data_IF_321397385158
#
_entry.id   IF_321397385158
#
_cell.length_a   1.000
_cell.length_b   1.000
_cell.length_c   1.000
_cell.angle_alpha   90.00
_cell.angle_beta   90.00
_cell.angle_gamma   90.00
#
_symmetry.space_group_name_H-M   'P 1'
#
loop_
_entity.id
_entity.type
_entity.pdbx_description
1 polymer ?
#
# COMPACT_ATOMS: atom_id res chain seq x y z
N UNK A 1 -0.49 44.46 21.39
CA UNK A 1 -0.09 44.09 20.11
C UNK A 1 0.99 42.94 19.72
N UNK A 2 2.29 43.03 19.66
CA UNK A 2 3.11 41.83 18.99
C UNK A 2 3.03 40.70 19.60
N UNK A 3 2.88 40.77 21.13
CA UNK A 3 2.59 39.36 21.77
C UNK A 3 1.48 38.79 21.13
N UNK A 4 0.02 39.36 20.81
CA UNK A 4 -1.20 39.08 20.84
C UNK A 4 -0.97 38.02 19.17
N UNK A 5 -0.46 38.60 18.31
CA UNK A 5 -0.21 38.20 16.90
C UNK A 5 0.30 37.55 16.99
N UNK A 6 1.41 37.47 17.78
CA UNK A 6 2.55 35.92 17.88
C UNK A 6 2.16 34.65 18.84
N UNK A 7 1.46 35.12 19.43
CA UNK A 7 0.52 34.06 20.03
C UNK A 7 -0.52 33.37 18.86
N UNK A 8 -1.00 34.18 18.31
CA UNK A 8 -1.89 33.48 16.86
C UNK A 8 -1.61 32.94 15.75
N UNK A 9 -0.26 33.36 15.64
CA UNK A 9 0.35 32.53 14.50
C UNK A 9 1.24 31.39 14.71
N UNK A 10 1.55 31.35 16.42
CA UNK A 10 1.88 30.19 17.15
C UNK A 10 0.74 29.16 16.80
N UNK A 11 -1.22 29.16 17.65
CA UNK A 11 -1.34 28.31 17.76
C UNK A 11 -1.86 28.20 16.01
N UNK A 12 -2.31 28.42 15.05
CA UNK A 12 -1.99 28.62 13.54
C UNK A 12 -1.41 27.24 13.02
N UNK A 13 0.01 28.15 13.68
CA UNK A 13 1.23 26.70 13.37
C UNK A 13 0.75 25.31 13.64
N UNK A 14 0.63 25.64 14.66
CA UNK A 14 0.18 24.01 15.63
C UNK A 14 -0.84 23.26 14.88
N UNK A 15 -1.85 23.99 14.87
CA UNK A 15 -2.87 23.75 14.11
C UNK A 15 -2.20 23.35 12.40
N UNK A 16 -1.92 23.67 11.88
CA UNK A 16 -1.61 23.32 10.47
C UNK A 16 -0.37 21.94 10.73
N UNK A 17 0.39 22.34 11.14
CA UNK A 17 1.14 20.63 11.73
C UNK A 17 0.02 19.63 11.99
N UNK A 18 -0.74 19.74 13.24
CA UNK A 18 -2.28 18.79 13.00
C UNK A 18 -2.48 18.52 11.88
N UNK A 19 -2.59 18.79 10.96
CA UNK A 19 -3.47 18.76 9.41
C UNK A 19 -2.31 17.79 8.51
N UNK A 20 -1.12 18.41 9.01
CA UNK A 20 0.41 17.96 7.73
C UNK A 20 0.22 15.96 8.18
N UNK A 21 0.22 16.00 9.42
CA UNK A 21 0.39 14.75 10.11
C UNK A 21 -0.67 14.26 9.96
N UNK A 22 -2.08 14.96 10.09
CA UNK A 22 -3.10 13.63 9.60
C UNK A 22 -2.93 13.35 8.17
N UNK A 23 -3.05 14.51 6.65
CA UNK A 23 -2.91 14.12 5.69
C UNK A 23 -1.86 12.83 5.63
N UNK A 24 -0.21 12.82 6.50
CA UNK A 24 0.22 12.41 6.11
C UNK A 24 0.34 10.70 6.31
N UNK A 25 -0.03 10.80 7.65
CA UNK A 25 -0.87 9.28 8.44
C UNK A 25 -1.76 8.95 7.12
N UNK A 26 -2.78 9.58 6.80
CA UNK A 26 -3.96 9.01 5.39
C UNK A 26 -3.41 8.20 4.68
N UNK A 27 -2.10 9.34 4.14
CA UNK A 27 -1.88 8.63 2.82
C UNK A 27 -0.88 7.28 2.87
N UNK A 28 -0.14 7.11 4.14
CA UNK A 28 0.45 5.80 4.71
C UNK A 28 -0.57 5.08 4.26
N UNK A 29 -1.34 5.07 5.22
CA UNK A 29 -2.57 3.95 4.89
C UNK A 29 -3.46 3.47 4.16
N UNK A 30 -3.49 4.52 3.45
CA UNK A 30 -3.89 4.26 1.59
C UNK A 30 -3.27 3.58 0.94
N UNK A 31 -1.47 4.06 1.50
CA UNK A 31 -0.38 3.15 0.37
C UNK A 31 -0.28 2.03 0.93
N UNK A 32 -0.56 1.66 1.97
CA UNK A 32 -0.54 0.54 2.44
C UNK A 32 -1.43 -0.22 2.44
N UNK A 33 -2.99 0.09 2.44
CA UNK A 33 -4.20 -0.65 1.66
C UNK A 33 -3.79 -0.82 -0.09
N UNK A 34 -3.24 0.07 -0.70
CA UNK A 34 -3.00 -0.02 -2.01
C UNK A 34 -2.24 -1.50 -2.21
N UNK A 35 -1.20 -1.59 -1.29
CA UNK A 35 -0.02 -2.41 -1.66
C UNK A 35 -0.93 -3.91 -1.39
N UNK A 36 -1.70 -4.03 0.13
CA UNK A 36 -2.55 -5.28 0.97
C UNK A 36 -3.03 -6.25 -0.95
N UNK A 37 -4.22 -4.66 -1.57
CA UNK A 37 -5.08 -5.62 -2.49
C UNK A 37 -4.51 -5.47 -3.78
N UNK A 38 -3.26 -4.94 -3.84
CA UNK A 38 -2.21 -5.60 -5.03
C UNK A 38 -2.33 -7.17 -4.91
N UNK A 39 -1.33 -7.28 -3.59
CA UNK A 39 -0.75 -8.53 -2.73
C UNK A 39 -2.05 -9.55 -3.15
N UNK A 40 -2.82 -9.28 -2.37
CA UNK A 40 -4.55 -10.10 -2.50
C UNK A 40 -4.98 -10.48 -3.81
N UNK A 41 -4.71 -9.30 -4.78
CA UNK A 41 -4.94 -9.57 -6.73
C UNK A 41 -4.08 -10.80 -6.97
N UNK A 42 -3.08 -10.46 -6.67
CA UNK A 42 -1.91 -11.20 -7.37
C UNK A 42 -2.33 -12.71 -6.80
N UNK A 43 -2.69 -13.35 -5.58
CA UNK A 43 -2.47 -14.41 -5.14
C UNK A 43 -4.27 -14.71 -5.22
N UNK A 44 -4.74 -14.05 -5.41
CA UNK A 44 -6.30 -14.52 -6.45
C UNK A 44 -6.02 -15.12 -7.82
N UNK A 45 -5.12 -14.04 -8.63
CA UNK A 45 -5.00 -14.87 -9.70
C UNK A 45 -4.02 -16.35 -10.04
N UNK A 46 -2.98 -16.43 -8.73
CA UNK A 46 -2.28 -17.48 -8.59
C UNK A 46 -3.16 -18.88 -8.52
N UNK A 47 -3.96 -18.85 -7.26
CA UNK A 47 -4.48 -19.77 -6.83
C UNK A 47 -5.30 -19.96 -8.05
N UNK A 48 -6.27 -19.50 -8.66
CA UNK A 48 -6.85 -19.81 -10.03
C UNK A 48 -6.19 -20.66 -10.82
N UNK A 49 -4.72 -20.06 -11.07
CA UNK A 49 -4.01 -20.41 -12.49
C UNK A 49 -3.52 -22.07 -11.62
N UNK A 50 -2.96 -22.02 -10.02
CA UNK A 50 -2.86 -23.25 -9.57
C UNK A 50 -4.18 -24.64 -9.42
N UNK A 51 -5.17 -24.05 -9.83
CA UNK A 51 -6.47 -25.06 -9.35
C UNK A 51 -6.75 -25.77 -10.27
N UNK A 52 -5.98 -25.74 -11.46
CA UNK A 52 -5.79 -26.88 -12.48
C UNK A 52 -5.76 -28.45 -11.76
N UNK A 53 -6.36 -29.28 -11.54
CA UNK A 53 -5.90 -30.51 -11.28
C UNK A 53 -4.99 -31.47 -12.25
N UNK A 54 -4.63 -31.19 -13.35
CA UNK A 54 -3.59 -31.46 -13.65
C UNK A 54 -2.82 -30.16 -14.73
N UNK A 55 -1.91 -29.93 -14.26
CA UNK A 55 -1.23 -28.77 -15.02
C UNK A 55 0.25 -29.31 -15.66
N UNK A 56 -0.28 -29.55 -17.10
CA UNK A 56 1.22 -30.31 -17.86
C UNK A 56 2.52 -29.54 -17.24
N UNK A 57 3.70 -30.05 -17.40
CA UNK A 57 4.75 -29.82 -17.04
C UNK A 57 5.36 -28.43 -17.14
N UNK A 58 4.98 -27.89 -18.31
CA UNK A 58 5.44 -26.88 -19.37
C UNK A 58 4.31 -25.54 -18.64
N UNK A 59 3.17 -25.91 -18.13
CA UNK A 59 2.07 -24.90 -17.33
C UNK A 59 2.60 -24.71 -15.58
N UNK A 60 3.30 -26.25 -15.35
CA UNK A 60 3.70 -26.00 -13.94
C UNK A 60 5.29 -24.93 -13.89
N UNK A 61 6.03 -25.22 -14.66
CA UNK A 61 7.16 -24.24 -15.23
C UNK A 61 6.65 -22.72 -15.57
N UNK A 62 5.71 -22.69 -16.30
CA UNK A 62 5.59 -21.30 -15.86
C UNK A 62 4.58 -20.85 -15.03
N UNK A 63 4.31 -21.13 -13.95
CA UNK A 63 3.31 -21.09 -12.98
C UNK A 63 4.70 -20.83 -11.40
N UNK A 64 5.77 -21.90 -11.55
CA UNK A 64 6.59 -21.57 -10.73
C UNK A 64 7.75 -20.01 -11.35
N UNK A 65 7.49 -19.85 -12.31
CA UNK A 65 8.19 -18.38 -13.08
C UNK A 65 7.31 -17.34 -12.67
N UNK A 66 5.86 -17.59 -12.81
CA UNK A 66 5.18 -16.72 -12.19
C UNK A 66 4.68 -16.51 -10.78
N UNK A 67 5.35 -17.99 -10.14
CA UNK A 67 5.08 -17.40 -8.41
C UNK A 67 6.73 -16.16 -8.11
N UNK A 68 7.81 -16.88 -9.26
CA UNK A 68 8.77 -15.91 -8.53
C UNK A 68 8.81 -14.03 -8.91
N UNK A 69 8.12 -14.23 -10.03
CA UNK A 69 7.93 -12.51 -10.56
C UNK A 69 6.87 -11.66 -9.86
N UNK A 70 6.36 -12.50 -8.99
CA UNK A 70 5.14 -12.02 -8.52
C UNK A 70 5.23 -11.65 -6.93
N UNK A 71 5.53 -12.71 -6.63
CA UNK A 71 6.01 -12.63 -5.04
C UNK A 71 7.75 -12.27 -4.30
N UNK A 72 8.55 -12.38 -5.14
CA UNK A 72 9.91 -11.99 -4.92
C UNK A 72 10.12 -11.01 -5.52
N UNK A 73 10.81 -10.11 -5.25
CA UNK A 73 11.90 -8.51 -5.71
C UNK A 73 12.64 -8.49 -5.77
#
# INVERSE_FOLDING_TARGET
MVNEEWNEFKQFKEQELERLDKIAKRQEDANQLMKEKTQAKKMKIFMKLSEKEHLDDKNKQLLEKLSHDLFEN
#
